data_IF_339368237018
#
_entry.id   IF_339368237018
#
_cell.length_a   1.000
_cell.length_b   1.000
_cell.length_c   1.000
_cell.angle_alpha   90.00
_cell.angle_beta   90.00
_cell.angle_gamma   90.00
#
_symmetry.space_group_name_H-M   'P 1'
#
loop_
_entity.id
_entity.type
_entity.pdbx_description
1 polymer ?
#
# COMPACT_ATOMS: atom_id res chain seq x y z
N UNK A 1 -30.08 12.49 14.39
CA UNK A 1 -29.40 11.23 13.56
C UNK A 1 -28.21 11.40 12.85
N UNK A 2 -28.42 12.61 11.88
CA UNK A 2 -27.43 13.30 11.12
C UNK A 2 -26.34 13.15 11.91
N UNK A 3 -25.97 13.63 12.88
CA UNK A 3 -24.69 14.00 13.95
C UNK A 3 -24.20 12.93 14.56
N UNK A 4 -24.41 11.93 14.57
CA UNK A 4 -23.87 10.39 14.84
C UNK A 4 -23.40 9.88 14.14
N UNK A 5 -23.88 9.52 12.90
CA UNK A 5 -23.54 9.23 11.79
C UNK A 5 -22.02 10.02 11.25
N UNK A 6 -22.08 11.06 11.31
CA UNK A 6 -21.33 11.78 10.64
C UNK A 6 -19.92 11.61 11.93
N UNK A 7 -20.43 11.86 12.76
CA UNK A 7 -19.41 11.29 14.10
C UNK A 7 -18.31 9.86 14.20
N UNK A 8 -19.45 8.84 13.86
CA UNK A 8 -18.96 7.38 13.34
C UNK A 8 -18.06 7.14 12.06
N UNK A 9 -18.49 8.10 11.16
CA UNK A 9 -17.63 8.04 9.70
C UNK A 9 -16.37 8.60 9.70
N UNK A 10 -16.65 9.94 10.94
CA UNK A 10 -14.97 10.33 10.68
C UNK A 10 -14.25 9.82 12.05
N UNK A 11 -14.83 9.17 13.00
CA UNK A 11 -13.99 8.00 13.88
C UNK A 11 -13.57 7.16 12.84
N UNK A 12 -14.55 6.42 11.69
CA UNK A 12 -13.70 5.10 11.23
C UNK A 12 -12.52 5.67 10.11
N UNK A 13 -12.50 6.81 9.37
CA UNK A 13 -11.57 7.43 8.45
C UNK A 13 -10.21 7.98 9.29
N UNK A 14 -10.42 8.33 10.37
CA UNK A 14 -9.65 8.76 11.58
C UNK A 14 -8.41 7.32 11.68
N UNK A 15 -9.32 6.08 11.72
CA UNK A 15 -8.83 4.80 12.31
C UNK A 15 -8.12 4.60 11.32
N UNK A 16 -8.71 4.43 10.39
CA UNK A 16 -8.17 3.75 8.87
C UNK A 16 -6.87 4.00 8.37
N UNK A 17 -6.92 5.30 8.93
CA UNK A 17 -5.80 6.75 8.30
C UNK A 17 -4.56 6.51 9.14
N UNK A 18 -5.08 6.01 11.12
CA UNK A 18 -4.24 5.61 11.59
C UNK A 18 -3.45 4.01 11.38
N UNK A 19 -4.07 3.60 11.03
CA UNK A 19 -3.72 2.08 10.55
C UNK A 19 -2.81 1.98 9.08
N UNK A 20 -2.88 3.05 8.76
CA UNK A 20 -2.03 3.17 6.99
C UNK A 20 -0.87 4.40 7.25
N UNK A 21 -0.81 4.67 8.44
CA UNK A 21 0.15 5.88 8.97
C UNK A 21 1.80 5.40 8.78
N UNK A 22 2.10 3.93 9.49
CA UNK A 22 3.34 3.39 9.55
C UNK A 22 3.67 2.54 8.35
N UNK A 23 2.83 2.04 7.49
CA UNK A 23 3.64 1.55 6.33
C UNK A 23 3.49 2.57 5.34
N UNK A 24 2.71 3.86 5.33
CA UNK A 24 3.13 4.43 4.64
C UNK A 24 4.52 5.54 4.99
N UNK A 25 5.02 5.32 6.27
CA UNK A 25 6.52 6.12 6.26
C UNK A 25 7.26 5.02 5.85
N UNK A 26 7.01 3.74 6.04
CA UNK A 26 7.94 2.53 5.50
C UNK A 26 8.02 2.48 4.06
N UNK A 27 7.11 2.70 3.33
CA UNK A 27 6.79 2.97 1.77
C UNK A 27 7.99 3.86 1.42
N UNK A 28 7.96 4.87 2.29
CA UNK A 28 9.00 6.53 1.93
C UNK A 28 10.28 6.03 2.09
N UNK A 29 10.83 4.71 2.31
CA UNK A 29 12.28 4.76 2.70
C UNK A 29 12.58 3.08 1.67
N UNK A 30 11.57 2.37 1.97
CA UNK A 30 11.34 1.40 0.82
C UNK A 30 12.00 1.66 -0.76
N UNK A 31 10.83 2.52 -1.15
CA UNK A 31 11.00 2.97 -2.98
C UNK A 31 12.66 3.50 -3.25
N UNK A 32 12.89 4.50 -1.89
CA UNK A 32 14.26 5.15 -2.52
C UNK A 32 15.31 4.09 -2.65
N UNK A 33 15.46 3.51 -1.24
CA UNK A 33 16.07 1.62 -1.42
C UNK A 33 16.05 1.54 -2.60
N UNK A 34 14.71 0.62 -3.08
CA UNK A 34 14.86 -0.05 -3.86
C UNK A 34 15.34 0.86 -5.38
N UNK A 35 14.94 1.58 -5.28
CA UNK A 35 16.05 2.77 -6.23
C UNK A 35 17.40 2.88 -6.35
N UNK A 36 18.01 3.15 -5.11
CA UNK A 36 19.16 2.97 -4.51
C UNK A 36 19.64 1.65 -5.42
N UNK A 37 19.38 0.75 -5.13
CA UNK A 37 20.07 -0.78 -5.34
C UNK A 37 19.74 -0.99 -6.85
N UNK A 38 18.76 -0.60 -7.61
CA UNK A 38 19.10 -0.62 -8.94
C UNK A 38 20.22 0.22 -9.86
N UNK A 39 19.99 0.93 -9.00
CA UNK A 39 21.38 2.05 -9.49
C UNK A 39 22.88 1.66 -9.04
N UNK A 40 22.98 0.56 -8.59
CA UNK A 40 23.59 0.07 -8.04
C UNK A 40 24.04 -1.42 -8.76
N UNK A 41 23.11 -1.63 -10.07
CA UNK A 41 23.48 -2.83 -10.58
C UNK A 41 22.51 -3.76 -10.38
N UNK A 42 21.60 -4.07 -9.33
CA UNK A 42 20.97 -4.98 -8.66
C UNK A 42 19.84 -5.46 -9.66
N UNK A 43 19.64 -7.16 -10.19
CA UNK A 43 18.80 -7.74 -10.79
C UNK A 43 17.56 -6.92 -10.38
N UNK A 44 16.85 -6.46 -11.40
CA UNK A 44 15.04 -5.88 -11.04
C UNK A 44 14.11 -7.20 -10.19
N UNK A 45 14.70 -8.38 -10.85
CA UNK A 45 14.01 -9.89 -9.96
C UNK A 45 13.90 -10.02 -8.44
N UNK A 46 15.31 -9.36 -7.90
CA UNK A 46 15.48 -9.18 -6.41
C UNK A 46 15.22 -8.02 -5.84
N UNK A 47 15.38 -6.85 -6.18
CA UNK A 47 14.69 -5.68 -5.99
C UNK A 47 13.19 -5.90 -6.05
N UNK A 48 12.15 -6.56 -7.10
CA UNK A 48 11.03 -6.88 -7.04
C UNK A 48 10.56 -6.95 -5.49
N UNK A 49 11.32 -7.72 -4.91
CA UNK A 49 10.69 -8.67 -3.59
C UNK A 49 10.62 -7.69 -2.60
N UNK A 50 11.32 -5.95 -2.79
CA UNK A 50 11.45 -4.94 -1.95
C UNK A 50 10.40 -4.19 -2.23
N UNK A 51 9.60 -4.71 -3.12
CA UNK A 51 8.77 -3.61 -3.54
C UNK A 51 7.56 -3.39 -2.62
N UNK A 52 6.72 -2.14 -3.23
CA UNK A 52 5.77 -1.67 -2.92
C UNK A 52 4.22 -2.82 -2.48
N UNK A 53 4.27 -3.84 -3.67
CA UNK A 53 3.17 -4.90 -3.71
C UNK A 53 3.33 -5.73 -2.80
N UNK A 54 4.76 -6.15 -2.16
CA UNK A 54 4.83 -7.00 -1.17
C UNK A 54 4.73 -6.26 0.61
N UNK A 55 4.88 -5.17 0.20
CA UNK A 55 4.97 -4.59 1.63
C UNK A 55 3.34 -4.33 1.70
N UNK A 56 2.50 -4.06 0.79
CA UNK A 56 0.82 -4.26 1.20
C UNK A 56 0.52 -5.28 1.38
N UNK A 57 1.02 -6.55 0.70
CA UNK A 57 0.58 -7.79 0.91
C UNK A 57 1.20 -8.39 2.68
N UNK A 58 1.68 -7.80 3.16
CA UNK A 58 2.84 -7.78 4.76
C UNK A 58 1.71 -7.35 5.01
N UNK A 59 0.79 -5.88 4.93
CA UNK A 59 0.66 -5.17 5.80
C UNK A 59 -1.01 -5.83 5.78
N UNK A 60 -1.35 -6.29 4.86
CA UNK A 60 -2.70 -6.46 4.55
C UNK A 60 -3.14 -7.55 5.06
N UNK A 61 -2.10 -8.73 5.51
CA UNK A 61 -1.64 -10.03 6.64
C UNK A 61 -1.80 -9.54 8.08
N UNK A 62 -1.22 -8.16 8.39
CA UNK A 62 -1.12 -7.88 9.36
C UNK A 62 -2.35 -7.38 9.81
N UNK A 63 -2.67 -6.54 9.48
CA UNK A 63 -4.25 -6.17 9.65
C UNK A 63 -5.23 -7.33 9.78
N UNK A 64 -5.08 -8.18 8.87
CA UNK A 64 -6.15 -8.86 9.13
C UNK A 64 -6.02 -10.00 10.09
N UNK A 65 -5.20 -9.73 11.07
CA UNK A 65 -4.57 -10.49 12.24
C UNK A 65 -5.34 -9.60 13.36
N UNK A 66 -4.81 -8.93 12.64
CA UNK A 66 -4.95 -7.46 13.87
C UNK A 66 -6.48 -7.17 13.80
N UNK A 67 -7.45 -7.28 12.95
CA UNK A 67 -8.87 -6.38 12.87
C UNK A 67 -9.69 -8.11 13.27
N UNK A 68 -9.41 -8.65 13.70
CA UNK A 68 -10.47 -10.16 13.56
C UNK A 68 -11.60 -9.92 14.32
N UNK A 69 -11.36 -8.83 15.35
CA UNK A 69 -12.53 -8.82 16.34
C UNK A 69 -13.76 -7.43 16.26
N UNK A 70 -12.82 -6.35 15.50
CA UNK A 70 -13.31 -5.36 14.93
C UNK A 70 -14.65 -5.53 14.55
N UNK A 71 -15.69 -4.65 14.88
CA UNK A 71 -16.87 -5.05 14.04
C UNK A 71 -17.36 -4.73 12.37
N UNK A 72 -16.12 -3.93 12.24
CA UNK A 72 -16.21 -3.05 10.56
C UNK A 72 -15.06 -3.56 10.43
N UNK A 73 -14.07 -4.72 10.13
CA UNK A 73 -12.99 -5.07 10.21
C UNK A 73 -12.74 -5.39 8.89
N UNK A 74 -13.53 -5.82 7.45
CA UNK A 74 -13.55 -5.54 6.20
C UNK A 74 -13.38 -4.32 5.63
N UNK A 75 -14.09 -3.38 6.85
CA UNK A 75 -13.97 -1.54 5.84
C UNK A 75 -13.02 -0.94 6.20
N UNK A 76 -12.39 -1.19 7.70
CA UNK A 76 -11.60 -0.83 8.19
C UNK A 76 -10.34 -1.51 7.02
N UNK A 77 -10.17 -2.32 7.21
CA UNK A 77 -8.79 -2.71 6.17
C UNK A 77 -9.07 -1.97 4.48
N UNK A 78 -9.90 -2.16 3.99
CA UNK A 78 -10.34 -1.41 2.72
C UNK A 78 -10.18 0.12 2.76
N UNK A 79 -10.70 0.80 3.71
CA UNK A 79 -10.25 2.13 3.82
C UNK A 79 -8.96 2.54 3.97
N UNK A 80 -8.50 1.64 5.03
CA UNK A 80 -6.63 1.80 4.93
C UNK A 80 -5.63 1.44 4.02
N UNK A 81 -6.11 0.67 3.12
CA UNK A 81 -5.35 0.10 1.81
C UNK A 81 -6.07 1.18 1.09
N UNK A 82 -7.06 1.50 0.72
CA UNK A 82 -7.58 2.90 -0.18
C UNK A 82 -6.30 3.87 0.08
N UNK A 83 -6.13 4.68 1.43
CA UNK A 83 -5.29 5.36 1.78
C UNK A 83 -4.11 5.54 1.64
N UNK A 84 -3.40 3.87 2.17
CA UNK A 84 -2.10 3.39 2.11
C UNK A 84 -1.50 3.84 0.74
N UNK A 85 -2.22 3.28 -0.16
CA UNK A 85 -2.18 2.35 -1.43
C UNK A 85 -1.07 3.99 -2.54
N UNK A 86 -2.42 5.04 -2.78
CA UNK A 86 -1.90 5.94 -3.37
C UNK A 86 -0.23 7.13 -2.96
N UNK A 87 -0.84 7.41 -1.53
CA UNK A 87 0.46 7.72 -0.89
C UNK A 87 1.60 7.22 -0.77
N UNK A 88 1.99 5.95 -0.49
CA UNK A 88 2.72 5.02 -0.73
C UNK A 88 3.94 5.03 -2.20
N UNK A 89 2.93 5.68 -3.20
CA UNK A 89 3.46 5.71 -4.52
C UNK A 89 4.02 6.84 -5.07
N UNK A 90 3.71 8.08 -4.02
CA UNK A 90 4.16 9.65 -3.75
C UNK A 90 5.71 9.41 -4.40
N UNK A 91 6.86 8.20 -3.71
CA UNK A 91 7.63 8.42 -3.77
C UNK A 91 8.25 7.84 -5.14
N UNK A 92 7.54 6.51 -5.71
CA UNK A 92 7.49 6.39 -7.07
C UNK A 92 7.97 7.55 -7.84
N UNK A 93 6.42 8.25 -7.59
CA UNK A 93 6.52 9.39 -9.17
C UNK A 93 6.97 10.31 -8.72
N UNK A 94 7.84 10.84 -7.87
CA UNK A 94 9.03 11.58 -7.78
C UNK A 94 10.33 11.03 -7.66
N UNK A 95 10.50 9.96 -8.13
CA UNK A 95 11.42 9.13 -8.45
C UNK A 95 11.82 8.74 -10.06
N UNK A 96 10.97 8.61 -10.89
CA UNK A 96 10.18 8.54 -12.08
C UNK A 96 11.21 10.21 -12.68
N UNK A 97 10.27 11.09 -11.80
CA UNK A 97 10.51 12.49 -12.59
C UNK A 97 11.92 12.84 -12.72
N UNK A 98 12.72 12.28 -11.51
CA UNK A 98 14.02 12.56 -11.23
C UNK A 98 15.11 11.56 -12.59
N UNK A 99 14.52 10.43 -12.63
CA UNK A 99 15.34 9.67 -13.49
C UNK A 99 14.80 10.04 -15.67
N UNK A 100 14.06 10.47 -15.60
CA UNK A 100 13.07 11.37 -16.40
C UNK A 100 14.05 12.80 -16.79
N UNK A 101 14.26 13.64 -15.96
CA UNK A 101 14.37 14.96 -16.16
C UNK A 101 16.17 14.61 -15.91
N UNK A 102 16.82 13.69 -15.60
CA UNK A 102 18.38 13.35 -15.88
C UNK A 102 19.10 12.65 -16.24
N UNK A 103 17.65 12.05 -17.04
CA UNK A 103 18.16 10.63 -18.88
C UNK A 103 19.28 9.89 -17.48
N UNK A 104 18.86 8.91 -16.38
CA UNK A 104 19.47 8.26 -15.57
C UNK A 104 19.30 6.87 -16.01
N UNK A 105 18.38 6.72 -16.55
CA UNK A 105 18.55 4.98 -17.40
C UNK A 105 17.21 3.69 -16.67
N UNK A 106 16.84 4.17 -15.37
CA UNK A 106 16.82 3.15 -14.43
C UNK A 106 15.13 2.87 -14.77
N UNK A 107 14.18 1.64 -14.72
CA UNK A 107 12.87 1.06 -15.16
C UNK A 107 11.79 2.20 -14.33
N UNK A 108 11.99 3.41 -13.45
CA UNK A 108 11.36 4.18 -12.94
C UNK A 108 11.19 5.25 -14.65
N UNK A 109 12.29 5.60 -15.17
CA UNK A 109 12.28 6.26 -16.45
C UNK A 109 12.08 6.14 -17.51
N UNK A 110 11.62 4.72 -17.72
CA UNK A 110 11.02 4.28 -18.87
C UNK A 110 9.38 4.23 -18.75
N UNK A 111 8.65 3.90 -19.88
CA UNK A 111 7.26 3.81 -19.83
C UNK A 111 6.01 4.99 -19.85
N UNK A 112 6.42 6.28 -19.87
CA UNK A 112 5.65 7.40 -20.23
C UNK A 112 6.10 8.28 -20.36
N UNK A 113 5.46 9.06 -21.62
CA UNK A 113 5.93 10.33 -21.97
C UNK A 113 5.83 12.00 -21.43
N UNK A 114 4.86 11.54 -20.33
CA UNK A 114 4.50 12.65 -19.69
C UNK A 114 4.10 12.32 -18.20
N UNK A 115 3.98 13.57 -17.73
CA UNK A 115 3.27 13.78 -16.47
C UNK A 115 2.10 13.19 -15.75
N UNK A 116 1.14 13.27 -17.04
CA UNK A 116 -0.46 13.13 -16.53
C UNK A 116 -0.43 11.48 -16.86
N UNK A 117 0.42 10.64 -17.46
CA UNK A 117 0.38 9.19 -17.62
C UNK A 117 1.09 8.78 -16.75
N UNK A 118 2.35 9.14 -16.25
CA UNK A 118 3.20 9.00 -14.85
C UNK A 118 2.14 9.23 -13.77
N UNK A 119 1.65 9.85 -13.73
CA UNK A 119 0.73 10.25 -12.58
C UNK A 119 -0.66 9.28 -12.33
N UNK A 120 -1.40 9.06 -13.09
CA UNK A 120 -2.18 8.07 -13.57
C UNK A 120 -2.28 6.78 -13.56
N UNK A 121 -0.82 6.58 -13.61
CA UNK A 121 -0.77 5.32 -14.00
C UNK A 121 -0.06 4.52 -12.40
N UNK A 122 0.37 5.78 -11.67
CA UNK A 122 1.18 5.50 -10.57
C UNK A 122 0.07 5.20 -9.45
N UNK A 123 -0.06 6.56 -9.51
CA UNK A 123 -1.76 6.71 -8.54
C UNK A 123 -2.91 6.00 -8.38
N UNK A 124 -3.33 5.84 -9.91
CA UNK A 124 -4.85 4.89 -10.01
C UNK A 124 -4.43 3.76 -10.48
N UNK A 125 -3.41 3.21 -11.28
CA UNK A 125 -3.23 1.50 -12.34
C UNK A 125 -2.57 1.06 -11.03
N UNK A 126 -1.45 1.37 -10.68
CA UNK A 126 -0.80 0.62 -9.25
C UNK A 126 -1.53 0.68 -8.45
N UNK A 127 -1.83 2.11 -8.06
CA UNK A 127 -2.73 1.83 -6.55
C UNK A 127 -3.77 0.58 -6.12
N UNK A 128 -4.57 0.72 -7.57
CA UNK A 128 -5.41 -0.82 -7.59
C UNK A 128 -4.93 -1.87 -7.82
N UNK A 129 -3.41 -2.05 -8.40
CA UNK A 129 -2.73 -3.26 -8.25
C UNK A 129 -1.93 -3.54 -6.78
N UNK A 130 -1.99 -2.76 -5.62
CA UNK A 130 -2.42 -2.84 -4.48
C UNK A 130 -3.10 -3.14 -3.77
N UNK A 131 -4.24 -2.50 -3.98
CA UNK A 131 -5.30 -2.53 -2.99
C UNK A 131 -5.97 -4.20 -3.46
N UNK A 132 -6.32 -4.48 -4.60
CA UNK A 132 -7.20 -5.69 -4.97
C UNK A 132 -6.40 -6.94 -4.43
N UNK A 133 -5.33 -7.27 -4.52
CA UNK A 133 -4.48 -8.33 -3.90
C UNK A 133 -4.60 -8.21 -2.43
N UNK A 134 -4.21 -7.03 -2.03
CA UNK A 134 -3.83 -6.73 -1.09
C UNK A 134 -5.49 -6.70 -0.04
N UNK A 135 -6.38 -6.62 -0.64
CA UNK A 135 -7.61 -6.68 0.28
C UNK A 135 -7.92 -8.21 0.06
N UNK A 136 -7.88 -9.07 -0.77
CA UNK A 136 -8.05 -10.05 -1.10
C UNK A 136 -7.78 -10.65 0.21
N UNK A 137 -6.37 -10.92 0.16
CA UNK A 137 -5.55 -11.59 1.34
C UNK A 137 -5.35 -11.17 2.54
N UNK A 138 -5.68 -10.30 2.66
CA UNK A 138 -6.38 -9.69 4.33
C UNK A 138 -8.03 -9.83 4.52
N UNK A 139 -8.71 -9.99 3.56
CA UNK A 139 -9.91 -10.63 3.81
C UNK A 139 -10.03 -12.14 3.95
N UNK A 140 -8.92 -12.77 3.11
CA UNK A 140 -9.20 -14.57 3.55
C UNK A 140 -8.05 -14.25 4.86
N UNK A 141 -7.09 -13.88 5.14
CA UNK A 141 -6.52 -13.48 6.68
C UNK A 141 -7.69 -12.99 7.60
N UNK A 142 -8.52 -12.32 7.90
CA UNK A 142 -9.54 -12.08 8.76
C UNK A 142 -10.67 -13.42 8.50
N UNK A 143 -11.05 -13.77 7.64
CA UNK A 143 -11.85 -14.70 7.18
C UNK A 143 -11.67 -16.27 8.53
N UNK A 144 -10.31 -16.40 8.21
CA UNK A 144 -9.60 -17.48 8.71
C UNK A 144 -9.43 -17.31 10.34
N UNK A 145 -9.05 -15.97 10.29
CA UNK A 145 -8.45 -15.45 11.90
C UNK A 145 -9.81 -15.75 12.71
N UNK A 146 -11.04 -15.37 12.17
CA UNK A 146 -12.47 -14.86 13.02
C UNK A 146 -12.85 -16.44 13.10
N UNK A 147 -12.72 -17.61 12.56
CA UNK A 147 -13.15 -18.99 12.79
C UNK A 147 -12.12 -19.46 13.24
N UNK A 148 -11.05 -19.61 13.32
CA UNK A 148 -9.97 -20.25 14.47
C UNK A 148 -10.36 -20.23 15.65
N UNK A 149 -10.75 -21.57 15.78
CA UNK A 149 -11.16 -22.15 17.18
C UNK A 149 -9.63 -21.47 18.18
N UNK A 150 -10.09 -21.01 19.52
CA UNK A 150 -8.54 -20.67 20.67
C UNK A 150 -8.17 -22.78 20.89
N UNK A 151 -6.97 -22.66 20.21
CA UNK A 151 -6.20 -23.65 21.34
C UNK A 151 -6.14 -23.33 22.64
N UNK A 152 -7.32 -24.30 23.32
CA UNK A 152 -7.11 -24.85 24.49
C UNK A 152 -5.72 -25.78 25.06
N UNK A 153 -4.78 -25.14 25.90
CA UNK A 153 -3.67 -25.81 26.24
C UNK A 153 -4.68 -26.84 27.42
#
# INVERSE_FOLDING_TARGET
>A
MKNQESQTQKSLFQRAAKLAKTPIIIAMFVTPIRYSLELLGLPENVIFIIGLLWLTLGFAIYWGIKLKNEKRSYLLLFLSLVIFSPISRIPVAILWWVDTKWDIGSHYGLYFDNWLQALLNHLVYGSLVQIIPGFLLGSITLAIMQHRKPVTK
#
